data_IF_863113124271
#
_entry.id   IF_863113124271
#
_cell.length_a   1.000
_cell.length_b   1.000
_cell.length_c   1.000
_cell.angle_alpha   90.00
_cell.angle_beta   90.00
_cell.angle_gamma   90.00
#
_symmetry.space_group_name_H-M   'P 1'
#
loop_
_entity.id
_entity.type
_entity.pdbx_description
1 polymer ?
#
# COMPACT_ATOMS: atom_id res chain seq x y z
N UNK A 1 1.07 12.12 18.07
CA UNK A 1 0.34 11.05 17.14
C UNK A 1 0.48 9.77 17.82
N UNK A 2 -0.49 9.10 18.18
CA UNK A 2 -0.14 7.66 19.45
C UNK A 2 0.02 6.65 18.35
N UNK A 3 1.20 6.40 17.63
CA UNK A 3 1.51 5.40 16.85
C UNK A 3 1.97 4.26 18.04
N UNK A 4 1.96 4.21 19.01
CA UNK A 4 3.12 3.29 20.15
C UNK A 4 2.11 2.42 20.94
N UNK A 5 1.03 2.23 20.56
CA UNK A 5 0.39 0.68 21.35
C UNK A 5 0.96 -0.50 20.85
N UNK A 6 1.05 -1.57 21.40
CA UNK A 6 1.24 -3.09 21.23
C UNK A 6 -0.13 -3.74 20.03
N UNK A 7 -1.24 -2.64 19.99
CA UNK A 7 -1.97 -2.94 19.08
C UNK A 7 -2.23 -1.24 18.11
N UNK A 8 -2.60 -1.69 17.00
CA UNK A 8 -2.87 -0.05 16.38
C UNK A 8 -4.18 0.37 16.65
N UNK A 9 -4.51 1.57 16.94
CA UNK A 9 -5.11 2.54 17.32
C UNK A 9 -6.26 3.03 16.47
N UNK A 10 -5.57 3.47 15.04
CA UNK A 10 -6.70 3.99 13.91
C UNK A 10 -7.75 2.74 13.78
N UNK A 11 -8.66 3.24 12.89
CA UNK A 11 -9.41 1.86 13.06
C UNK A 11 -9.20 0.92 11.91
N UNK A 12 -9.19 1.60 10.70
CA UNK A 12 -8.87 0.76 9.49
C UNK A 12 -7.63 0.04 9.50
N UNK A 13 -6.50 0.21 10.44
CA UNK A 13 -5.31 -0.48 10.09
C UNK A 13 -5.03 -1.61 11.67
N UNK A 14 -5.74 -0.89 12.43
CA UNK A 14 -5.92 -1.62 13.94
C UNK A 14 -6.62 -3.09 13.01
N UNK A 15 -8.09 -3.01 12.49
CA UNK A 15 -8.40 -4.32 12.08
C UNK A 15 -8.06 -5.11 11.35
N UNK A 16 -7.25 -4.12 10.26
CA UNK A 16 -6.37 -4.91 9.06
C UNK A 16 -4.87 -5.86 10.17
N UNK A 17 -4.55 -4.87 11.01
CA UNK A 17 -3.24 -5.32 11.74
C UNK A 17 -3.73 -6.55 12.54
N UNK A 18 -5.45 -6.81 13.31
CA UNK A 18 -5.54 -7.68 14.03
C UNK A 18 -5.58 -9.20 13.15
N UNK A 19 -6.53 -8.95 12.08
CA UNK A 19 -6.31 -10.04 10.75
C UNK A 19 -5.39 -10.74 10.70
N UNK A 20 -4.19 -9.66 9.62
CA UNK A 20 -3.06 -9.92 9.99
C UNK A 20 -1.77 -10.81 11.12
N UNK A 21 -2.06 -10.30 12.15
CA UNK A 21 -1.85 -10.77 13.43
C UNK A 21 -1.89 -11.99 13.68
N UNK A 22 -3.62 -12.46 13.62
CA UNK A 22 -4.02 -13.45 13.48
C UNK A 22 -3.35 -15.22 12.52
N UNK A 23 -2.57 -14.29 11.44
CA UNK A 23 -2.28 -15.19 10.46
C UNK A 23 -0.69 -15.62 11.10
N UNK A 24 -0.15 -14.29 11.48
CA UNK A 24 1.10 -14.43 12.31
C UNK A 24 1.11 -15.67 13.31
N UNK A 25 0.10 -15.10 13.83
CA UNK A 25 0.62 -16.05 15.14
C UNK A 25 -0.01 -17.58 14.93
N UNK A 26 -0.56 -17.63 14.07
CA UNK A 26 -0.87 -19.30 13.14
C UNK A 26 0.28 -19.75 12.75
N UNK A 27 1.04 -18.99 11.85
CA UNK A 27 1.88 -19.15 12.06
C UNK A 27 3.50 -19.68 12.76
N UNK A 28 3.08 -19.08 13.86
CA UNK A 28 4.52 -19.04 14.71
C UNK A 28 3.51 -20.30 15.47
N UNK A 29 2.86 -20.76 15.58
CA UNK A 29 2.20 -21.50 16.45
C UNK A 29 2.57 -23.22 15.70
N UNK A 30 2.79 -23.42 14.26
CA UNK A 30 2.70 -24.16 14.17
C UNK A 30 4.42 -24.68 13.77
N UNK A 31 5.19 -23.61 13.48
CA UNK A 31 6.79 -23.43 13.77
C UNK A 31 6.66 -23.57 14.91
N UNK A 32 6.57 -23.46 16.05
CA UNK A 32 6.86 -24.10 17.60
C UNK A 32 6.21 -25.28 17.48
N UNK A 33 5.59 -25.91 17.31
CA UNK A 33 4.94 -27.34 16.71
C UNK A 33 5.79 -28.07 16.35
N UNK A 34 6.15 -27.69 15.30
CA UNK A 34 7.57 -28.44 14.34
C UNK A 34 8.66 -28.49 15.07
N UNK A 35 9.08 -27.90 15.97
CA UNK A 35 10.04 -27.40 16.92
C UNK A 35 11.29 -26.11 16.78
N UNK A 36 10.60 -25.77 15.63
CA UNK A 36 11.38 -24.74 15.02
C UNK A 36 11.11 -23.40 15.59
N UNK A 37 10.49 -22.73 16.27
CA UNK A 37 10.26 -21.63 16.93
C UNK A 37 11.20 -20.86 16.50
N UNK A 38 10.72 -19.99 15.15
CA UNK A 38 11.51 -19.10 14.75
C UNK A 38 11.07 -18.14 13.51
N UNK A 39 11.37 -16.65 14.11
CA UNK A 39 10.73 -15.37 14.07
C UNK A 39 10.87 -15.27 12.58
N UNK A 40 12.11 -15.35 12.15
CA UNK A 40 12.68 -14.83 10.94
C UNK A 40 11.79 -15.40 9.87
N UNK A 41 11.45 -17.56 10.08
CA UNK A 41 10.80 -17.83 9.18
C UNK A 41 9.79 -17.36 8.93
N UNK A 42 8.83 -17.47 10.33
CA UNK A 42 7.24 -16.55 10.79
C UNK A 42 7.09 -15.70 9.21
N UNK A 43 8.12 -15.01 9.81
CA UNK A 43 7.66 -13.23 8.74
C UNK A 43 8.27 -13.61 6.98
N UNK A 44 8.60 -15.36 6.80
CA UNK A 44 8.68 -15.72 5.40
C UNK A 44 7.31 -16.06 5.39
N UNK A 45 7.12 -16.62 5.65
CA UNK A 45 6.03 -17.76 5.44
C UNK A 45 5.03 -16.59 5.53
N UNK A 46 4.06 -15.71 6.99
CA UNK A 46 3.33 -14.72 6.46
C UNK A 46 3.47 -13.87 5.36
N UNK A 47 4.63 -13.44 4.81
CA UNK A 47 4.64 -12.67 3.39
C UNK A 47 4.19 -13.30 2.73
N UNK A 48 4.45 -15.00 2.31
CA UNK A 48 4.04 -15.64 1.48
C UNK A 48 2.63 -15.78 1.09
N UNK A 49 2.20 -16.20 2.31
CA UNK A 49 0.40 -15.95 2.70
C UNK A 49 -0.17 -14.92 2.32
N UNK A 50 0.24 -13.68 2.92
CA UNK A 50 -0.42 -12.34 2.47
C UNK A 50 -0.04 -11.88 0.51
N UNK A 51 0.95 -12.51 0.22
CA UNK A 51 1.17 -11.96 -0.81
C UNK A 51 -0.02 -12.49 -2.03
N UNK A 52 0.16 -13.70 -1.70
CA UNK A 52 -0.40 -14.98 -2.22
C UNK A 52 -2.30 -14.19 -2.21
N UNK A 53 -2.80 -14.29 -0.92
CA UNK A 53 -4.55 -13.92 -0.58
C UNK A 53 -4.29 -12.72 -1.48
N UNK A 54 -3.51 -11.71 -1.61
CA UNK A 54 -3.52 -10.00 -2.81
C UNK A 54 -3.17 -10.97 -3.79
N UNK A 55 -2.85 -11.50 -4.77
CA UNK A 55 -2.64 -11.95 -6.03
C UNK A 55 -3.74 -12.07 -7.26
N UNK A 56 -5.24 -11.85 -6.83
CA UNK A 56 -6.05 -11.91 -7.88
C UNK A 56 -6.66 -10.13 -7.60
N UNK A 57 -6.09 -9.65 -6.57
CA UNK A 57 -6.49 -8.11 -6.82
C UNK A 57 -5.52 -7.74 -7.71
N UNK A 58 -3.92 -8.19 -7.74
CA UNK A 58 -2.91 -7.59 -8.15
C UNK A 58 -3.18 -7.63 -9.59
N UNK A 59 -4.00 -8.76 -10.34
CA UNK A 59 -3.98 -9.35 -11.27
C UNK A 59 -4.68 -8.55 -11.99
N UNK A 60 -6.08 -7.82 -11.43
CA UNK A 60 -6.90 -6.97 -11.41
C UNK A 60 -5.97 -5.77 -12.15
N UNK A 61 -5.51 -5.14 -11.30
CA UNK A 61 -4.72 -4.14 -11.36
C UNK A 61 -4.00 -4.30 -12.16
N UNK A 62 -3.06 -5.18 -13.28
CA UNK A 62 -2.37 -5.21 -13.96
C UNK A 62 -2.94 -5.24 -15.62
N UNK A 63 -3.90 -6.21 -15.09
CA UNK A 63 -5.36 -6.11 -16.28
C UNK A 63 -5.84 -4.25 -16.86
N UNK A 64 -5.96 -3.39 -15.87
CA UNK A 64 -6.34 -2.44 -15.80
C UNK A 64 -4.68 -1.44 -15.92
N UNK A 65 -3.99 -2.01 -16.33
CA UNK A 65 -2.48 -1.01 -16.22
C UNK A 65 -1.86 -1.65 -18.06
N UNK A 66 -2.14 -2.86 -18.46
CA UNK A 66 -2.73 -3.27 -19.67
C UNK A 66 -3.29 -2.30 -20.62
N UNK A 67 -5.03 -2.25 -20.43
CA UNK A 67 -5.44 -1.49 -21.13
C UNK A 67 -5.08 -0.25 -20.98
N UNK A 68 -4.57 0.07 -20.17
CA UNK A 68 -4.46 1.74 -19.89
C UNK A 68 -3.40 1.70 -21.25
N UNK A 69 -2.30 0.87 -21.49
CA UNK A 69 -1.40 0.80 -22.27
C UNK A 69 -1.73 1.13 -23.94
N UNK A 70 -3.01 0.16 -23.99
CA UNK A 70 -4.00 0.75 -24.94
C UNK A 70 -4.34 2.03 -25.65
N UNK A 71 -4.59 2.97 -24.34
CA UNK A 71 -4.80 4.14 -24.39
C UNK A 71 -3.87 5.71 -24.83
N UNK A 72 -2.70 4.75 -24.12
CA UNK A 72 -1.53 5.70 -24.25
C UNK A 72 -1.19 6.41 -25.64
N UNK A 73 -1.21 5.76 -26.57
CA UNK A 73 -0.99 6.09 -27.92
C UNK A 73 -1.83 7.34 -28.34
N UNK A 74 -3.26 7.21 -28.34
CA UNK A 74 -4.58 8.28 -28.42
C UNK A 74 -4.20 9.37 -27.17
N UNK A 75 -3.75 9.02 -26.53
CA UNK A 75 -3.24 10.36 -25.18
C UNK A 75 -2.37 10.83 -25.32
N UNK A 76 -1.03 10.24 -25.98
CA UNK A 76 0.13 10.75 -26.60
C UNK A 76 -0.40 11.89 -28.10
N UNK A 77 -1.06 11.83 -28.87
CA UNK A 77 -1.65 12.23 -30.26
C UNK A 77 -2.60 13.64 -29.38
N UNK A 78 -3.25 13.41 -28.30
CA UNK A 78 -3.76 14.74 -28.29
C UNK A 78 -3.14 15.80 -27.30
N UNK A 79 -1.85 15.06 -26.26
CA UNK A 79 -0.59 15.73 -25.64
C UNK A 79 -0.16 16.56 -27.24
N UNK A 80 0.22 16.05 -27.73
CA UNK A 80 1.28 16.95 -28.73
C UNK A 80 0.56 17.65 -29.43
N UNK A 81 -1.13 17.72 -29.69
CA UNK A 81 -2.22 18.66 -30.10
C UNK A 81 -1.84 19.64 -29.26
N UNK A 82 -1.85 19.97 -28.68
CA UNK A 82 -1.91 20.62 -27.26
C UNK A 82 -0.62 21.55 -26.71
N UNK A 83 0.63 20.76 -27.18
CA UNK A 83 1.92 20.98 -26.86
C UNK A 83 2.34 22.23 -26.94
N UNK A 84 2.68 23.19 -26.19
CA UNK A 84 3.01 24.47 -25.76
C UNK A 84 1.89 25.81 -25.89
N UNK A 85 0.48 25.16 -25.40
CA UNK A 85 -0.56 25.71 -25.51
C UNK A 85 -0.37 25.73 -23.72
N UNK A 86 -0.46 27.32 -23.47
CA UNK A 86 -1.07 27.79 -22.31
C UNK A 86 -2.26 28.18 -21.62
N UNK A 87 -3.66 28.79 -22.33
CA UNK A 87 -4.22 29.75 -22.62
C UNK A 87 -5.11 28.24 -21.77
N UNK A 88 -6.00 29.40 -21.03
CA UNK A 88 -7.13 28.03 -19.90
C UNK A 88 -7.74 27.50 -20.88
N UNK A 89 -8.38 27.66 -21.72
CA UNK A 89 -9.53 27.06 -22.42
C UNK A 89 -8.66 25.77 -23.51
N UNK A 90 -7.02 25.77 -23.97
CA UNK A 90 -6.74 24.65 -24.40
C UNK A 90 -6.40 23.63 -23.17
N UNK A 91 -6.14 24.01 -21.62
CA UNK A 91 -5.75 23.48 -20.61
C UNK A 91 -7.28 22.24 -20.77
N UNK A 92 -8.87 23.31 -20.38
CA UNK A 92 -9.92 22.58 -20.39
C UNK A 92 -10.16 21.86 -21.41
N UNK A 93 -9.85 22.34 -22.93
CA UNK A 93 -10.17 21.07 -24.43
C UNK A 93 -9.16 19.82 -24.20
N UNK A 94 -8.07 19.60 -23.39
CA UNK A 94 -7.08 18.79 -23.70
C UNK A 94 -7.75 18.08 -22.06
N UNK A 95 -8.05 18.79 -21.15
CA UNK A 95 -9.04 17.62 -20.19
C UNK A 95 -10.37 16.82 -20.79
N UNK A 96 -10.66 17.74 -21.27
CA UNK A 96 -12.26 16.98 -22.45
C UNK A 96 -11.69 16.05 -23.13
N UNK A 97 -10.72 16.32 -24.36
CA UNK A 97 -10.42 15.35 -25.11
C UNK A 97 -9.63 13.88 -24.65
N UNK A 98 -9.04 14.08 -23.25
CA UNK A 98 -8.12 13.18 -22.23
C UNK A 98 -9.46 12.11 -21.57
N UNK A 99 -10.17 13.00 -21.43
CA UNK A 99 -11.35 12.24 -20.44
C UNK A 99 -12.81 11.70 -21.72
N UNK A 100 -12.50 12.06 -22.75
CA UNK A 100 -13.84 11.50 -23.90
C UNK A 100 -12.63 10.05 -24.25
N UNK A 101 -11.55 10.27 -24.49
CA UNK A 101 -10.52 9.04 -24.54
C UNK A 101 -10.60 7.79 -23.75
N UNK A 102 -10.60 8.54 -22.37
CA UNK A 102 -10.76 7.47 -21.16
C UNK A 102 -12.09 7.06 -21.35
N UNK A 103 -13.15 7.83 -21.71
CA UNK A 103 -14.61 7.40 -21.75
C UNK A 103 -14.58 6.27 -22.83
N UNK A 104 -14.00 6.27 -24.03
CA UNK A 104 -13.93 5.72 -25.73
C UNK A 104 -13.52 4.29 -25.28
N UNK A 105 -12.40 4.17 -24.33
CA UNK A 105 -11.63 3.08 -24.03
C UNK A 105 -12.67 2.11 -23.15
N UNK A 106 -13.34 2.89 -21.84
CA UNK A 106 -14.15 2.34 -20.83
C UNK A 106 -13.06 2.22 -20.14
N UNK A 107 -12.16 2.94 -20.04
CA UNK A 107 -10.72 3.00 -18.67
C UNK A 107 -11.00 3.95 -17.88
N UNK A 108 -10.51 4.02 -16.55
CA UNK A 108 -11.34 5.28 -15.43
C UNK A 108 -9.40 5.67 -15.13
N UNK A 109 -9.20 6.93 -15.20
CA UNK A 109 -7.78 7.11 -14.83
C UNK A 109 -7.40 7.05 -13.21
N UNK A 110 -8.76 6.77 -12.57
CA UNK A 110 -8.44 6.46 -10.83
C UNK A 110 -8.06 4.67 -10.76
N UNK A 111 -8.25 4.14 -11.66
CA UNK A 111 -7.68 3.03 -11.99
C UNK A 111 -6.48 2.49 -11.27
N UNK A 112 -5.60 3.76 -12.04
CA UNK A 112 -3.98 3.42 -11.41
C UNK A 112 -3.49 3.51 -10.18
N UNK A 113 -4.31 4.64 -9.25
CA UNK A 113 -4.02 5.08 -8.14
C UNK A 113 -4.51 3.92 -7.27
N UNK A 114 -5.85 2.89 -7.17
CA UNK A 114 -6.33 2.39 -6.59
C UNK A 114 -5.55 1.18 -5.54
N UNK A 115 -4.03 0.70 -6.40
CA UNK A 115 -3.61 -0.44 -6.32
C UNK A 115 -2.46 0.68 -4.70
N UNK A 116 -2.14 1.71 -4.49
CA UNK A 116 -1.35 2.73 -3.56
C UNK A 116 -2.44 3.09 -2.35
N UNK A 117 -3.78 3.37 -3.08
CA UNK A 117 -4.63 3.33 -1.39
C UNK A 117 -4.82 2.23 -1.09
N UNK A 118 -5.19 1.09 -1.42
CA UNK A 118 -5.41 -0.41 -0.58
C UNK A 118 -3.87 -0.66 0.06
N UNK A 119 -2.90 -0.59 -0.94
CA UNK A 119 -1.58 -1.34 -0.43
C UNK A 119 -0.55 -0.23 1.08
N UNK A 120 -1.36 1.19 0.84
CA UNK A 120 -0.36 1.74 2.32
C UNK A 120 -1.44 1.60 3.61
N UNK A 121 -2.62 1.11 3.77
CA UNK A 121 -3.05 1.20 5.14
C UNK A 121 -2.23 -0.60 5.12
N UNK A 122 -2.54 -1.51 4.47
CA UNK A 122 -2.24 -2.71 3.98
C UNK A 122 -0.41 -3.00 4.66
N UNK A 123 0.25 -2.11 4.38
CA UNK A 123 2.08 -1.71 4.43
C UNK A 123 2.03 -1.66 6.18
N UNK A 124 1.10 -0.58 6.39
CA UNK A 124 1.43 -0.31 7.84
C UNK A 124 1.38 -1.20 8.69
N UNK A 125 -0.34 -1.66 8.53
CA UNK A 125 -0.73 -3.03 8.97
C UNK A 125 0.63 -3.54 9.23
N UNK A 126 0.96 -4.43 8.12
CA UNK A 126 2.06 -5.18 7.92
C UNK A 126 3.12 -4.67 8.81
N UNK A 127 3.54 -3.82 8.76
CA UNK A 127 4.83 -3.09 9.75
C UNK A 127 4.33 -3.18 11.36
N UNK A 128 3.02 -2.91 11.64
CA UNK A 128 2.19 -2.70 12.92
C UNK A 128 2.74 -4.46 13.85
N UNK A 129 2.34 -5.21 12.94
CA UNK A 129 2.77 -6.43 13.18
C UNK A 129 4.29 -7.17 13.68
N UNK A 130 4.76 -6.52 12.79
CA UNK A 130 6.44 -7.56 12.66
C UNK A 130 7.21 -6.01 13.82
N UNK A 131 6.70 -4.82 13.61
CA UNK A 131 6.98 -4.18 14.95
C UNK A 131 6.86 -4.82 16.37
N UNK A 132 5.51 -4.72 16.47
CA UNK A 132 5.20 -5.52 17.72
C UNK A 132 4.51 -7.07 18.03
N UNK A 133 5.69 -7.79 17.08
CA UNK A 133 5.34 -9.08 17.15
C UNK A 133 4.94 -9.79 18.35
N UNK A 134 5.00 -9.50 20.04
CA UNK A 134 4.84 -9.93 21.31
C UNK A 134 3.06 -9.87 21.32
N UNK A 135 2.40 -8.70 20.96
CA UNK A 135 1.43 -7.54 20.63
C UNK A 135 0.22 -8.96 20.03
N UNK A 136 1.22 -9.47 19.21
CA UNK A 136 0.23 -10.39 18.00
C UNK A 136 0.79 -11.83 17.97
N UNK A 137 1.61 -12.24 18.28
CA UNK A 137 1.89 -13.57 18.57
C UNK A 137 1.96 -14.26 20.03
N UNK A 138 0.97 -14.54 20.60
CA UNK A 138 0.59 -14.97 22.21
C UNK A 138 1.98 -15.60 23.07
N UNK A 139 2.63 -16.74 22.15
CA UNK A 139 3.84 -17.13 22.44
C UNK A 139 4.80 -16.41 23.24
N UNK A 140 5.40 -15.57 21.85
CA UNK A 140 6.47 -14.45 21.90
C UNK A 140 6.24 -13.72 23.23
N UNK A 141 4.58 -13.26 23.11
CA UNK A 141 4.33 -12.24 24.41
C UNK A 141 4.58 -13.10 25.95
N UNK A 142 4.29 -14.04 25.96
CA UNK A 142 4.46 -14.73 27.50
C UNK A 142 6.46 -14.94 27.44
N UNK A 143 6.74 -15.17 27.06
CA UNK A 143 8.31 -15.07 26.90
C UNK A 143 8.65 -13.70 27.66
N UNK A 144 8.12 -12.77 27.44
CA UNK A 144 8.54 -11.73 28.43
C UNK A 144 7.49 -10.71 29.56
N UNK A 145 6.31 -11.60 29.35
CA UNK A 145 5.48 -11.22 30.21
C UNK A 145 5.71 -11.60 31.99
N UNK A 146 6.64 -12.38 32.26
CA UNK A 146 7.46 -12.55 34.11
C UNK A 146 8.25 -11.64 33.74
N UNK A 147 9.23 -10.94 33.02
CA UNK A 147 10.63 -10.11 33.90
C UNK A 147 9.45 -8.37 33.01
N UNK A 148 8.27 -8.62 32.29
CA UNK A 148 7.28 -7.42 32.43
C UNK A 148 6.94 -6.49 33.47
N UNK A 149 6.02 -7.98 33.98
CA UNK A 149 5.58 -7.80 35.74
C UNK A 149 6.27 -6.93 36.42
N UNK A 150 7.12 -7.92 36.76
CA UNK A 150 8.67 -7.42 37.68
C UNK A 150 8.83 -5.96 37.39
N UNK A 151 9.38 -5.71 35.60
CA UNK A 151 9.85 -4.37 35.82
C UNK A 151 8.37 -3.05 35.73
N UNK A 152 7.37 -3.51 35.78
CA UNK A 152 6.44 -2.67 35.64
C UNK A 152 5.60 -1.73 36.92
N UNK A 153 6.91 -2.39 37.73
CA UNK A 153 6.65 -1.71 39.54
C UNK A 153 7.37 -0.83 39.55
N UNK A 154 7.00 0.20 40.50
CA UNK A 154 7.37 1.63 40.48
C UNK A 154 8.74 2.02 40.40
N UNK A 155 9.26 1.54 41.50
CA UNK A 155 11.11 1.48 41.16
C UNK A 155 12.23 1.46 40.31
N UNK A 156 11.10 0.92 39.36
CA UNK A 156 12.17 0.68 37.97
C UNK A 156 11.98 1.11 36.81
N UNK A 157 11.00 2.11 36.69
CA UNK A 157 10.46 2.39 35.56
C UNK A 157 11.05 3.81 35.04
N UNK A 158 11.65 4.74 36.28
CA UNK A 158 12.34 5.81 36.41
C UNK A 158 13.71 5.55 35.12
N UNK A 159 14.34 4.41 35.81
CA UNK A 159 15.78 3.94 35.19
C UNK A 159 15.66 3.39 33.98
N UNK A 160 14.25 2.37 34.21
CA UNK A 160 13.62 1.68 32.18
C UNK A 160 13.77 2.95 31.64
N UNK A 161 13.09 3.76 31.48
CA UNK A 161 12.86 5.04 31.23
C UNK A 161 14.08 5.69 30.28
N UNK A 162 15.35 6.26 31.20
CA UNK A 162 16.36 6.46 31.65
C UNK A 162 17.11 5.99 30.52
N UNK A 163 17.38 4.31 30.17
CA UNK A 163 17.97 3.58 29.55
C UNK A 163 17.36 3.38 28.03
N UNK A 164 15.78 3.32 28.20
CA UNK A 164 15.16 3.31 26.72
C UNK A 164 15.66 4.90 26.16
N UNK A 165 15.66 5.76 26.75
CA UNK A 165 16.14 6.96 26.18
C UNK A 165 17.48 7.42 25.61
N UNK A 166 18.74 6.74 26.33
CA UNK A 166 19.62 6.38 26.31
C UNK A 166 20.17 6.04 24.95
N UNK A 167 19.25 4.69 24.93
CA UNK A 167 20.07 3.46 24.00
C UNK A 167 18.79 3.87 22.72
N UNK A 168 18.00 5.08 22.72
CA UNK A 168 17.41 5.13 21.17
C UNK A 168 16.47 4.56 21.17
N UNK A 169 15.63 3.46 22.46
CA UNK A 169 14.55 2.25 21.82
C UNK A 169 13.16 3.32 22.06
N UNK A 170 12.32 3.22 20.98
CA UNK A 170 10.80 3.53 20.48
C UNK A 170 10.45 2.66 21.18
N UNK A 171 9.84 3.03 22.62
CA UNK A 171 8.75 2.39 23.42
C UNK A 171 7.86 3.26 24.74
N UNK A 172 7.04 2.98 24.56
CA UNK A 172 5.94 3.86 25.37
C UNK A 172 5.76 3.35 26.51
N UNK A 173 6.97 3.88 27.47
CA UNK A 173 7.10 3.37 28.83
C UNK A 173 6.11 3.72 30.19
N UNK A 174 4.98 4.47 29.81
CA UNK A 174 4.13 5.35 30.41
C UNK A 174 2.60 4.68 30.36
N UNK A 175 1.70 5.00 31.32
CA UNK A 175 0.47 4.72 31.11
C UNK A 175 0.43 3.76 32.49
N UNK A 176 -0.92 2.64 33.03
CA UNK A 176 -0.98 1.77 34.31
C UNK A 176 -1.53 0.48 33.97
N UNK A 177 -1.29 -0.24 34.59
CA UNK A 177 -1.63 -1.77 34.70
C UNK A 177 -1.37 -2.54 33.30
N UNK A 178 -2.27 -3.18 32.93
CA UNK A 178 -1.45 -3.95 31.72
C UNK A 178 -1.18 -2.61 30.33
N UNK A 179 -1.63 -1.63 30.62
CA UNK A 179 -1.03 -1.07 29.23
C UNK A 179 0.20 -0.71 29.25
N UNK A 180 0.48 -0.40 30.43
CA UNK A 180 2.28 -0.31 30.99
C UNK A 180 3.07 -1.57 30.58
N UNK A 181 2.36 -2.81 31.16
CA UNK A 181 2.91 -4.11 30.66
C UNK A 181 3.38 -4.23 29.21
N UNK A 182 2.16 -4.21 28.43
CA UNK A 182 2.34 -4.34 26.96
C UNK A 182 3.71 -3.10 26.58
N UNK A 183 3.36 -2.10 26.90
CA UNK A 183 4.96 -1.27 26.56
C UNK A 183 6.29 -1.83 27.22
N UNK A 184 6.32 -1.85 28.41
CA UNK A 184 7.12 -2.62 28.55
C UNK A 184 7.81 -3.84 27.57
N UNK A 185 7.04 -4.80 27.58
CA UNK A 185 6.50 -5.86 26.80
C UNK A 185 7.42 -6.23 25.72
N UNK A 186 6.93 -4.84 24.94
CA UNK A 186 7.58 -4.07 23.48
C UNK A 186 8.70 -3.26 23.57
N UNK A 187 9.06 -2.52 24.72
CA UNK A 187 10.54 -2.61 25.37
C UNK A 187 11.46 -3.50 25.33
N UNK A 188 11.33 -4.93 25.98
CA UNK A 188 12.22 -5.62 26.11
C UNK A 188 12.52 -6.18 24.42
N UNK A 189 11.16 -6.77 23.50
CA UNK A 189 11.02 -7.39 22.45
C UNK A 189 11.86 -6.53 21.59
N UNK A 190 12.45 -5.27 21.50
CA UNK A 190 13.10 -4.51 20.78
C UNK A 190 14.52 -4.41 21.34
N UNK A 191 14.85 -4.91 22.63
CA UNK A 191 16.09 -4.94 22.71
C UNK A 191 17.52 -5.79 22.25
N UNK A 192 18.50 -5.00 21.81
CA UNK A 192 19.46 -5.82 20.87
C UNK A 192 20.44 -6.74 21.69
N UNK A 193 20.94 -7.74 21.54
CA UNK A 193 21.95 -8.90 22.34
C UNK A 193 22.80 -7.87 23.37
N UNK A 194 23.23 -6.59 22.97
CA UNK A 194 24.13 -5.84 24.12
C UNK A 194 24.00 -4.88 24.63
N UNK A 195 22.17 -4.76 24.53
CA UNK A 195 21.64 -4.01 25.51
C UNK A 195 20.90 -4.49 26.72
N UNK A 196 20.68 -6.26 26.28
CA UNK A 196 20.61 -7.26 27.35
C UNK A 196 21.72 -7.34 28.50
N UNK A 197 22.45 -7.00 28.18
CA UNK A 197 23.56 -7.09 29.25
C UNK A 197 24.01 -5.67 29.94
N UNK A 198 23.66 -4.50 29.38
CA UNK A 198 23.47 -3.30 30.26
C UNK A 198 21.96 -3.15 30.62
N UNK A 199 21.24 -4.11 30.56
CA UNK A 199 20.05 -3.86 31.28
C UNK A 199 20.00 -4.78 32.53
N UNK A 200 20.87 -5.62 32.26
CA UNK A 200 21.15 -6.29 33.56
C UNK A 200 21.92 -6.09 33.93
N UNK A 201 22.76 -5.29 34.40
CA UNK A 201 23.84 -4.56 35.47
C UNK A 201 23.46 -3.15 35.67
N UNK A 202 22.10 -2.53 35.41
CA UNK A 202 21.56 -1.69 35.96
C UNK A 202 21.53 -1.57 37.56
N UNK A 203 21.97 -0.47 37.82
CA UNK A 203 22.55 -0.34 39.68
C UNK A 203 20.39 -0.04 40.09
N UNK A 204 20.14 -1.29 41.09
CA UNK A 204 19.07 -1.45 41.18
C UNK A 204 18.49 -2.64 40.58
N UNK A 205 18.73 -3.05 39.39
CA UNK A 205 18.17 -4.02 38.88
C UNK A 205 18.68 -6.21 39.36
N UNK A 206 19.77 -5.47 40.21
CA UNK A 206 20.61 -6.80 40.62
C UNK A 206 19.49 -8.14 41.10
N UNK A 207 18.91 -8.19 41.84
CA UNK A 207 17.24 -8.89 42.16
C UNK A 207 16.38 -9.33 40.59
N UNK A 208 17.10 -8.41 39.64
CA UNK A 208 16.43 -9.23 38.34
C UNK A 208 17.04 -9.33 37.67
N UNK A 209 18.11 -9.95 37.74
CA UNK A 209 19.58 -10.26 36.53
C UNK A 209 19.20 -11.38 35.96
N UNK A 210 19.23 -12.44 36.91
CA UNK A 210 18.81 -13.77 36.64
C UNK A 210 17.73 -14.26 35.26
N UNK A 211 16.40 -13.36 36.10
CA UNK A 211 15.17 -12.82 34.73
C UNK A 211 15.77 -12.10 33.63
N UNK A 212 16.47 -11.30 33.97
CA UNK A 212 16.46 -10.65 32.26
C UNK A 212 17.80 -11.44 31.82
N UNK A 213 18.75 -12.48 32.20
CA UNK A 213 19.68 -13.36 31.50
C UNK A 213 18.63 -14.38 31.04
N UNK A 214 17.73 -15.09 31.50
CA UNK A 214 16.66 -16.12 31.21
C UNK A 214 15.98 -15.34 30.12
N UNK A 215 15.35 -14.55 30.37
CA UNK A 215 14.09 -13.48 29.07
C UNK A 215 15.11 -13.24 27.98
N UNK A 216 16.33 -12.68 27.82
CA UNK A 216 17.31 -12.53 26.52
C UNK A 216 17.36 -13.75 26.51
N UNK A 217 17.84 -14.69 26.74
CA UNK A 217 18.27 -15.94 26.02
C UNK A 217 17.16 -16.74 25.23
N UNK A 218 15.61 -16.81 25.76
CA UNK A 218 14.42 -16.76 25.50
C UNK A 218 14.38 -16.24 23.95
N UNK A 219 14.35 -14.62 24.04
CA UNK A 219 14.73 -13.80 23.32
C UNK A 219 15.50 -13.84 21.76
N UNK A 220 16.54 -14.42 22.07
CA UNK A 220 17.63 -14.72 21.37
C UNK A 220 17.07 -15.77 20.52
N UNK A 221 17.01 -17.00 21.14
CA UNK A 221 16.94 -18.15 20.19
C UNK A 221 15.66 -18.06 19.36
N UNK A 222 14.52 -17.24 19.42
CA UNK A 222 13.21 -17.24 18.82
C UNK A 222 14.10 -16.04 17.71
N UNK A 223 14.89 -14.74 17.83
CA UNK A 223 14.97 -14.40 17.13
C UNK A 223 16.41 -14.63 16.06
N UNK A 224 17.22 -15.77 15.94
CA UNK A 224 18.49 -16.11 15.20
C UNK A 224 17.65 -16.82 13.90
N UNK A 225 17.88 -15.96 13.09
CA UNK A 225 17.66 -16.34 11.37
C UNK A 225 18.80 -16.02 10.65
N UNK A 226 19.58 -17.16 10.00
CA UNK A 226 20.47 -17.22 9.16
C UNK A 226 21.67 -16.86 9.94
N UNK A 227 22.22 -17.12 11.14
CA UNK A 227 23.03 -16.88 12.09
C UNK A 227 23.32 -15.44 12.53
N UNK A 228 22.11 -14.48 12.46
CA UNK A 228 22.11 -13.31 13.17
C UNK A 228 20.51 -13.22 13.76
N UNK A 229 20.97 -12.35 14.83
CA UNK A 229 19.43 -12.06 15.45
C UNK A 229 18.81 -10.77 14.76
N UNK A 230 17.65 -10.82 14.36
CA UNK A 230 17.07 -10.44 13.60
C UNK A 230 16.51 -8.98 14.54
N UNK A 231 16.72 -8.58 15.73
CA UNK A 231 16.30 -7.13 16.28
C UNK A 231 17.77 -6.28 15.89
N UNK A 232 18.54 -6.65 15.43
CA UNK A 232 19.98 -6.14 15.11
C UNK A 232 19.73 -5.42 13.47
N UNK A 233 19.95 -4.38 13.28
CA UNK A 233 20.27 -3.99 11.96
C UNK A 233 21.17 -4.23 11.21
N UNK A 234 21.53 -4.43 9.99
CA UNK A 234 22.40 -4.98 9.40
C UNK A 234 23.51 -4.08 9.32
N UNK A 235 23.93 -3.15 9.73
CA UNK A 235 24.84 -1.82 10.25
C UNK A 235 25.45 -2.29 11.43
N UNK A 236 24.48 -2.65 12.29
CA UNK A 236 25.35 -3.23 13.46
C UNK A 236 25.93 -4.39 13.37
N UNK A 237 25.07 -5.19 12.64
CA UNK A 237 26.09 -7.00 12.32
C UNK A 237 27.27 -6.50 11.54
N UNK A 238 27.43 -5.83 10.96
CA UNK A 238 28.34 -5.41 9.88
C UNK A 238 29.54 -4.66 10.62
N UNK A 239 29.64 -3.61 12.10
CA UNK A 239 30.17 -3.13 12.65
C UNK A 239 30.56 -4.57 13.81
N UNK A 240 30.34 -4.71 14.16
CA UNK A 240 30.38 -5.76 15.58
C UNK A 240 30.90 -6.91 14.74
N UNK A 241 30.36 -7.31 13.41
CA UNK A 241 31.13 -8.69 12.66
C UNK A 241 32.68 -8.20 12.24
N UNK A 242 32.82 -7.08 11.55
CA UNK A 242 34.30 -6.53 11.42
C UNK A 242 35.15 -6.48 13.12
N UNK A 243 34.42 -6.29 13.77
CA UNK A 243 34.87 -6.24 15.34
C UNK A 243 35.57 -7.51 15.43
N UNK A 244 34.65 -8.08 15.65
CA UNK A 244 34.79 -9.95 15.92
C UNK A 244 35.42 -10.72 14.78
N UNK A 245 35.70 -9.84 13.64
CA UNK A 245 36.27 -11.32 12.95
C UNK A 245 35.44 -12.42 12.02
N UNK A 246 34.10 -12.02 12.32
CA UNK A 246 32.91 -12.87 11.65
C UNK A 246 32.64 -12.47 10.66
N UNK A 247 33.00 -12.42 9.23
CA UNK A 247 33.49 -12.62 7.53
C UNK A 247 32.17 -12.88 7.41
N UNK A 248 31.50 -14.14 7.66
CA UNK A 248 30.23 -14.62 7.23
C UNK A 248 29.36 -13.95 7.53
N UNK A 249 28.89 -13.48 8.74
CA UNK A 249 28.03 -12.92 9.04
C UNK A 249 27.79 -11.37 8.85
N UNK A 250 28.99 -10.67 8.72
CA UNK A 250 29.24 -9.09 7.38
C UNK A 250 28.74 -9.54 6.04
N UNK A 251 29.26 -10.53 5.45
CA UNK A 251 28.62 -11.03 4.22
C UNK A 251 26.80 -10.85 4.33
N UNK A 252 26.13 -11.84 4.75
CA UNK A 252 24.93 -12.03 5.21
C UNK A 252 24.27 -10.62 5.14
N UNK A 253 24.66 -9.87 6.44
CA UNK A 253 24.44 -8.42 6.54
C UNK A 253 24.22 -7.76 5.51
N UNK A 254 25.31 -7.37 4.47
CA UNK A 254 25.49 -6.78 3.68
C UNK A 254 24.47 -7.24 2.48
N UNK A 255 24.20 -8.34 2.06
CA UNK A 255 23.90 -8.73 1.16
C UNK A 255 22.32 -8.59 1.34
N UNK A 256 21.68 -8.51 2.64
CA UNK A 256 20.01 -7.86 3.04
C UNK A 256 19.65 -6.77 1.98
N UNK A 257 20.56 -5.64 2.72
CA UNK A 257 20.08 -4.38 1.49
C UNK A 257 20.40 -4.08 -0.10
N UNK A 258 21.58 -4.96 -0.43
CA UNK A 258 21.95 -5.37 -2.00
C UNK A 258 20.70 -6.55 -2.74
N UNK A 259 19.72 -7.14 -1.96
CA UNK A 259 19.12 -7.76 -2.36
C UNK A 259 17.76 -7.39 -2.80
N UNK A 260 17.20 -6.52 -1.10
CA UNK A 260 15.98 -5.46 -1.38
C UNK A 260 16.32 -4.03 -2.37
N UNK A 261 17.61 -3.52 -2.43
CA UNK A 261 17.58 -2.55 -3.87
C UNK A 261 17.84 -3.68 -4.72
N UNK A 262 18.18 -4.81 -5.49
CA UNK A 262 18.03 -5.61 -6.74
C UNK A 262 16.72 -6.01 -6.93
N UNK A 263 16.28 -6.57 -6.24
CA UNK A 263 14.47 -7.30 -5.99
C UNK A 263 13.62 -6.00 -6.34
N UNK A 264 14.04 -4.74 -5.44
CA UNK A 264 13.20 -3.37 -5.81
C UNK A 264 13.14 -2.88 -7.87
N UNK A 265 13.90 -2.74 -7.90
CA UNK A 265 14.74 -2.38 -8.97
C UNK A 265 13.94 -3.36 -10.08
N UNK A 266 14.46 -4.59 -9.92
CA UNK A 266 13.93 -5.65 -11.55
C UNK A 266 12.29 -5.83 -10.89
N UNK A 267 11.40 -5.49 -9.83
CA UNK A 267 9.88 -5.57 -9.76
C UNK A 267 10.27 -4.42 -10.08
N UNK A 268 10.48 -3.32 -10.68
CA UNK A 268 10.13 -1.83 -11.28
C UNK A 268 10.50 -2.18 -13.03
N UNK A 269 11.36 -2.67 -13.16
CA UNK A 269 11.59 -3.16 -14.54
C UNK A 269 10.46 -4.32 -14.94
N UNK A 270 9.94 -5.11 -14.04
CA UNK A 270 9.01 -6.16 -14.65
C UNK A 270 7.85 -5.43 -14.75
N UNK A 271 7.31 -4.32 -14.11
CA UNK A 271 5.77 -3.69 -14.01
C UNK A 271 6.27 -2.83 -15.69
N UNK A 272 4.99 -2.92 -16.34
CA UNK A 272 4.40 -2.26 -17.47
C UNK A 272 4.50 -1.04 -17.08
N UNK A 273 5.93 0.12 -17.70
CA UNK A 273 5.74 1.11 -17.80
C UNK A 273 4.92 2.36 -18.76
N UNK A 274 4.44 3.21 -18.10
CA UNK A 274 3.41 4.34 -19.37
C UNK A 274 4.39 5.23 -19.90
N UNK A 275 4.46 4.95 -21.12
CA UNK A 275 5.46 5.48 -21.67
C UNK A 275 5.09 7.01 -22.17
N UNK A 276 5.94 8.27 -21.91
CA UNK A 276 6.17 9.99 -22.47
C UNK A 276 5.00 10.37 -23.30
N UNK A 277 4.65 11.94 -22.87
CA UNK A 277 4.41 12.89 -23.98
C UNK A 277 3.67 14.12 -23.37
N UNK A 278 3.11 14.19 -21.97
CA UNK A 278 2.57 15.61 -21.76
C UNK A 278 3.61 16.47 -20.44
N UNK A 279 3.27 17.90 -20.74
CA UNK A 279 3.60 18.57 -19.53
C UNK A 279 3.28 18.45 -18.07
N UNK A 280 1.60 18.67 -18.16
CA UNK A 280 0.90 17.89 -16.90
C UNK A 280 1.24 16.76 -16.07
N UNK A 281 1.55 15.77 -16.78
CA UNK A 281 1.80 14.31 -16.83
C UNK A 281 3.76 14.22 -16.55
N UNK A 282 4.18 14.75 -17.11
CA UNK A 282 5.76 15.30 -16.84
C UNK A 282 5.91 15.85 -15.28
N UNK A 283 5.29 15.99 -14.27
CA UNK A 283 5.33 15.96 -13.01
C UNK A 283 5.23 14.70 -12.81
N UNK A 284 3.62 14.26 -13.23
CA UNK A 284 3.62 12.65 -12.48
C UNK A 284 4.30 11.05 -12.95
N UNK A 285 4.92 11.83 -14.47
CA UNK A 285 6.15 10.59 -15.01
C UNK A 285 7.68 11.48 -14.01
N UNK A 286 7.86 12.25 -14.15
CA UNK A 286 9.03 12.83 -13.35
C UNK A 286 8.80 12.53 -11.64
N UNK A 287 7.78 12.23 -11.49
CA UNK A 287 7.32 11.28 -9.86
C UNK A 287 7.65 9.87 -10.15
N UNK A 288 6.67 9.44 -11.32
CA UNK A 288 7.18 7.68 -11.50
C UNK A 288 8.68 7.26 -11.52
N UNK A 289 9.57 7.92 -12.65
CA UNK A 289 10.49 8.06 -12.97
C UNK A 289 11.53 7.97 -11.33
N UNK A 290 11.51 9.42 -10.60
CA UNK A 290 12.14 9.58 -9.47
C UNK A 290 11.71 8.52 -8.59
N UNK A 291 10.34 8.19 -8.36
CA UNK A 291 10.05 6.64 -7.67
C UNK A 291 10.81 5.57 -7.87
N UNK A 292 10.89 5.28 -9.58
CA UNK A 292 11.55 3.73 -9.89
C UNK A 292 13.52 4.21 -9.67
N UNK A 293 13.55 4.90 -9.60
CA UNK A 293 15.73 5.55 -9.29
C UNK A 293 15.65 5.16 -8.07
N UNK A 294 14.75 6.24 -7.37
CA UNK A 294 14.94 7.21 -5.75
C UNK A 294 14.99 5.72 -4.55
N UNK A 295 13.54 5.15 -4.66
CA UNK A 295 12.57 4.46 -4.02
C UNK A 295 13.85 3.30 -3.99
N UNK A 296 14.38 2.57 -4.74
CA UNK A 296 15.28 1.36 -4.52
C UNK A 296 16.14 1.72 -3.68
N UNK A 297 16.70 2.77 -4.11
CA UNK A 297 18.24 3.15 -3.11
C UNK A 297 17.76 3.82 -1.58
N UNK A 298 16.60 4.35 -1.41
CA UNK A 298 16.07 4.85 -0.10
C UNK A 298 15.77 3.67 0.46
N UNK A 299 14.91 2.22 -0.15
CA UNK A 299 14.97 1.16 0.81
C UNK A 299 15.86 0.45 0.84
N UNK A 300 17.15 0.83 0.31
CA UNK A 300 18.72 0.10 0.92
C UNK A 300 19.07 0.76 1.92
N UNK A 301 19.36 2.20 1.79
CA UNK A 301 19.24 2.58 3.05
C UNK A 301 18.54 2.61 3.94
N UNK A 302 17.62 2.38 3.90
CA UNK A 302 16.71 2.18 4.85
C UNK A 302 16.61 0.29 5.81
N UNK A 303 16.80 -0.12 5.00
CA UNK A 303 17.64 -1.87 5.08
C UNK A 303 18.46 -1.69 6.11
N UNK A 304 19.72 -0.54 5.60
CA UNK A 304 20.72 -0.58 6.55
C UNK A 304 20.49 -0.73 8.10
N UNK A 305 19.70 0.35 8.20
CA UNK A 305 19.55 1.63 9.52
C UNK A 305 18.12 0.61 10.33
N UNK A 306 17.56 -0.07 9.77
CA UNK A 306 16.45 -0.84 10.26
C UNK A 306 16.61 -2.39 10.97
N UNK A 307 15.47 -2.76 11.54
CA UNK A 307 15.87 -4.11 12.40
C UNK A 307 15.94 -4.82 10.90
N UNK A 308 17.12 -6.25 10.72
CA UNK A 308 16.59 -7.02 10.24
C UNK A 308 15.51 -8.00 9.73
N UNK A 309 14.60 -7.95 10.72
CA UNK A 309 13.26 -8.61 10.74
C UNK A 309 12.20 -7.61 9.53
N UNK A 310 12.52 -6.42 9.16
CA UNK A 310 12.45 -5.79 8.41
C UNK A 310 13.06 -5.99 7.31
N UNK A 311 14.01 -6.00 6.88
CA UNK A 311 14.66 -6.41 5.78
C UNK A 311 14.38 -7.65 5.33
N UNK A 312 13.90 -8.99 5.78
CA UNK A 312 13.30 -10.10 5.69
C UNK A 312 12.19 -10.06 5.00
N UNK A 313 11.44 -9.14 5.41
CA UNK A 313 9.42 -9.28 4.93
C UNK A 313 9.92 -9.03 3.49
N UNK A 314 10.83 -7.31 3.48
CA UNK A 314 11.29 -6.52 2.02
C UNK A 314 11.83 -7.79 1.28
N UNK A 315 12.83 -8.67 1.55
CA UNK A 315 13.52 -9.27 0.68
C UNK A 315 12.52 -10.56 0.03
N UNK A 316 11.82 -11.17 1.31
CA UNK A 316 10.90 -12.69 1.02
C UNK A 316 9.98 -11.58 -0.21
N UNK A 317 9.00 -10.23 -0.09
CA UNK A 317 8.44 -9.96 -0.30
C UNK A 317 8.67 -9.35 -2.04
N UNK A 318 9.52 -8.91 -2.46
CA UNK A 318 10.33 -8.68 -3.67
C UNK A 318 10.34 -9.70 -4.08
N UNK A 319 11.18 -10.71 -3.79
CA UNK A 319 11.62 -11.97 -4.33
C UNK A 319 9.76 -12.47 -4.99
N UNK A 320 8.84 -12.80 -4.00
CA UNK A 320 7.38 -12.90 -4.27
C UNK A 320 6.74 -12.19 -5.55
N UNK A 321 7.16 -10.61 -5.32
CA UNK A 321 6.83 -10.15 -6.40
C UNK A 321 7.04 -10.00 -7.68
N UNK A 322 8.42 -10.30 -7.58
CA UNK A 322 9.07 -10.70 -9.20
C UNK A 322 8.31 -11.74 -9.95
N UNK A 323 8.47 -13.10 -8.82
CA UNK A 323 7.84 -14.53 -9.13
C UNK A 323 6.03 -14.15 -9.57
N UNK A 324 5.56 -13.36 -9.04
CA UNK A 324 3.90 -13.25 -9.08
C UNK A 324 4.18 -12.02 -10.36
N UNK A 325 4.75 -11.19 -10.77
CA UNK A 325 4.64 -10.42 -11.87
C UNK A 325 5.79 -10.88 -12.89
N UNK A 326 6.48 -12.19 -13.34
CA UNK A 326 6.68 -12.72 -13.87
C UNK A 326 5.62 -14.23 -14.86
N UNK A 327 4.58 -14.49 -13.37
CA UNK A 327 3.74 -15.31 -14.02
C UNK A 327 2.65 -14.14 -14.62
N UNK A 328 2.00 -13.30 -14.15
CA UNK A 328 0.66 -12.45 -14.06
C UNK A 328 1.31 -11.99 -15.68
N UNK A 329 2.41 -11.34 -15.42
CA UNK A 329 3.06 -10.73 -17.08
C UNK A 329 2.73 -12.09 -18.02
N UNK A 330 3.20 -13.32 -18.10
CA UNK A 330 3.05 -14.52 -19.28
C UNK A 330 1.71 -14.33 -19.04
N UNK A 331 0.90 -14.34 -18.14
CA UNK A 331 -1.10 -14.57 -18.23
C UNK A 331 -1.75 -13.47 -18.81
N UNK A 332 -0.99 -12.13 -18.38
CA UNK A 332 -1.91 -10.87 -19.29
C UNK A 332 -0.97 -10.99 -20.52
N UNK A 333 0.07 -11.19 -21.19
CA UNK A 333 0.64 -11.21 -22.54
C UNK A 333 -0.58 -11.97 -23.73
N UNK A 334 -1.13 -13.15 -23.52
CA UNK A 334 -1.55 -13.71 -24.14
C UNK A 334 -3.09 -12.91 -24.46
N UNK A 335 -3.32 -11.86 -23.13
CA UNK A 335 -4.94 -11.76 -23.46
C UNK A 335 -4.82 -10.92 -24.54
N UNK A 336 -6.19 -10.21 -25.37
CA UNK A 336 -6.38 -9.77 -26.22
C UNK A 336 -6.69 -8.31 -25.66
N UNK A 337 -5.89 -7.26 -25.76
CA UNK A 337 -5.99 -5.86 -25.59
C UNK A 337 -7.24 -5.31 -25.73
N UNK A 338 -7.74 -5.18 -26.75
CA UNK A 338 -8.75 -4.80 -27.36
C UNK A 338 -10.37 -5.74 -27.10
N UNK A 339 -9.96 -6.50 -27.24
CA UNK A 339 -11.25 -7.84 -26.28
C UNK A 339 -11.56 -7.16 -24.82
N UNK A 340 -10.22 -7.08 -23.83
CA UNK A 340 -10.51 -6.33 -22.55
C UNK A 340 -11.25 -5.24 -22.71
N UNK A 341 -10.82 -4.18 -23.53
CA UNK A 341 -11.47 -2.68 -24.11
C UNK A 341 -12.73 -3.52 -24.28
N UNK A 342 -13.64 -4.11 -24.94
CA UNK A 342 -14.75 -4.25 -25.22
C UNK A 342 -15.70 -4.43 -24.19
N UNK A 343 -14.82 -5.59 -23.46
CA UNK A 343 -15.54 -5.84 -22.36
C UNK A 343 -15.71 -5.33 -20.81
N UNK A 344 -14.83 -4.20 -21.14
CA UNK A 344 -14.91 -3.13 -20.08
C UNK A 344 -15.92 -2.20 -20.69
N UNK A 345 -16.26 -1.62 -21.42
CA UNK A 345 -16.98 -1.08 -22.15
C UNK A 345 -18.02 -1.62 -22.34
N UNK A 346 -18.72 -2.94 -22.57
CA UNK A 346 -19.79 -3.44 -22.35
C UNK A 346 -20.18 -3.31 -20.52
N UNK A 347 -19.31 -3.90 -19.90
CA UNK A 347 -19.86 -3.51 -18.43
C UNK A 347 -19.85 -2.45 -17.98
N UNK A 348 -19.77 -0.97 -18.61
CA UNK A 348 -19.81 0.36 -18.30
C UNK A 348 -21.04 0.46 -18.46
N UNK A 349 -21.23 0.10 -20.36
CA UNK A 349 -22.64 0.09 -20.63
C UNK A 349 -23.94 -0.39 -19.43
N UNK A 350 -23.88 -1.66 -19.39
CA UNK A 350 -24.75 -2.54 -18.26
C UNK A 350 -24.81 -1.48 -17.03
N UNK A 351 -23.43 -0.69 -16.54
CA UNK A 351 -23.75 -0.47 -14.60
C UNK A 351 -24.22 0.69 -15.41
N UNK A 352 -24.31 1.75 -16.66
CA UNK A 352 -25.52 2.80 -16.83
C UNK A 352 -26.57 2.69 -17.33
N UNK A 353 -26.95 1.65 -17.71
CA UNK A 353 -28.10 0.83 -18.15
C UNK A 353 -28.94 0.71 -16.76
N UNK A 354 -28.51 -0.06 -15.72
CA UNK A 354 -28.88 -0.52 -14.73
C UNK A 354 -29.14 0.98 -13.79
N UNK A 355 -28.93 2.13 -14.08
CA UNK A 355 -28.57 3.27 -13.49
C UNK A 355 -29.61 4.34 -14.41
N UNK A 356 -30.43 3.65 -15.29
CA UNK A 356 -30.99 4.62 -16.05
C UNK A 356 -30.28 5.47 -17.08
N UNK A 357 -29.11 5.85 -16.89
CA UNK A 357 -28.69 6.56 -17.70
C UNK A 357 -28.58 6.43 -19.53
N UNK A 358 -28.77 7.27 -19.78
CA UNK A 358 -28.59 7.13 -21.58
C UNK A 358 -26.98 6.28 -22.10
N UNK A 359 -27.37 5.34 -23.02
CA UNK A 359 -26.34 4.85 -23.94
C UNK A 359 -25.62 5.89 -24.21
N UNK A 360 -24.18 5.91 -24.00
CA UNK A 360 -23.45 7.19 -24.16
C UNK A 360 -22.95 6.35 -25.62
N UNK A 361 -23.81 7.10 -27.04
CA UNK A 361 -23.30 7.14 -28.10
C UNK A 361 -21.96 8.45 -28.33
N UNK A 362 -21.06 7.98 -28.71
CA UNK A 362 -19.54 8.74 -28.49
C UNK A 362 -20.33 10.33 -29.35
N UNK A 363 -21.12 10.85 -29.02
CA UNK A 363 -21.69 12.08 -29.42
C UNK A 363 -20.40 12.79 -30.18
N UNK A 364 -21.10 13.04 -31.42
CA UNK A 364 -20.28 13.50 -32.86
C UNK A 364 -19.06 14.86 -32.31
N UNK A 365 -19.15 15.36 -31.20
CA UNK A 365 -18.45 16.49 -30.44
C UNK A 365 -16.91 16.01 -30.37
N UNK A 366 -16.55 14.79 -30.01
CA UNK A 366 -15.40 14.27 -29.83
C UNK A 366 -14.94 13.50 -31.37
N UNK A 367 -16.01 13.92 -32.49
CA UNK A 367 -15.39 14.06 -33.50
C UNK A 367 -15.47 15.11 -34.22
N UNK A 368 -15.94 16.15 -33.69
CA UNK A 368 -16.43 17.64 -34.39
C UNK A 368 -15.42 18.44 -34.74
N UNK A 369 -14.95 18.82 -33.27
CA UNK A 369 -13.77 19.51 -32.81
C UNK A 369 -12.38 19.52 -33.04
N UNK A 370 -12.06 19.22 -34.77
CA UNK A 370 -10.87 19.91 -35.18
C UNK A 370 -10.99 20.62 -36.80
N UNK A 371 -12.28 21.07 -36.75
CA UNK A 371 -12.30 22.30 -38.26
C UNK A 371 -12.81 23.78 -37.76
N UNK A 372 -13.22 24.19 -36.94
CA UNK A 372 -13.72 25.29 -36.95
C UNK A 372 -13.71 26.29 -35.20
N UNK A 373 -12.91 26.88 -35.21
CA UNK A 373 -12.67 27.80 -33.96
C UNK A 373 -12.82 29.21 -34.64
N UNK A 374 -13.98 29.70 -35.24
CA UNK A 374 -14.33 30.99 -35.11
C UNK A 374 -15.47 30.87 -34.39
N UNK A 375 -15.29 32.89 -33.65
CA UNK A 375 -15.75 33.16 -32.14
C UNK A 375 -17.04 32.80 -32.15
N UNK A 376 -17.51 32.65 -31.01
CA UNK A 376 -19.18 32.66 -30.39
C UNK A 376 -20.09 33.07 -31.06
N UNK A 377 -20.52 32.98 -31.71
CA UNK A 377 -21.76 33.96 -32.49
C UNK A 377 -22.94 33.37 -31.53
N UNK A 378 -23.85 33.96 -31.07
CA UNK A 378 -25.01 33.86 -30.12
C UNK A 378 -25.95 33.72 -31.22
N UNK A 379 -26.22 32.25 -31.45
CA UNK A 379 -27.08 31.69 -32.17
C UNK A 379 -27.36 30.06 -32.49
N UNK A 380 -27.54 29.59 -32.05
CA UNK A 380 -27.44 27.91 -31.25
C UNK A 380 -28.73 27.80 -30.12
N UNK A 381 -30.04 28.09 -30.44
CA UNK A 381 -30.92 27.84 -29.10
C UNK A 381 -31.44 26.46 -29.66
N UNK A 382 -30.99 25.90 -30.73
CA UNK A 382 -31.87 24.30 -31.41
C UNK A 382 -31.38 23.24 -31.05
N UNK A 383 -30.37 23.05 -30.60
CA UNK A 383 -29.94 21.63 -30.17
C UNK A 383 -30.22 21.44 -28.55
N UNK A 384 -31.06 21.38 -27.87
CA UNK A 384 -31.75 21.23 -26.45
C UNK A 384 -32.73 19.57 -26.82
N UNK A 385 -33.25 19.49 -28.10
CA UNK A 385 -33.86 18.70 -28.36
C UNK A 385 -33.43 17.26 -28.50
N UNK A 386 -32.51 17.00 -28.67
CA UNK A 386 -31.55 15.70 -28.93
C UNK A 386 -31.32 15.21 -27.52
N UNK A 387 -30.82 15.95 -26.81
CA UNK A 387 -30.49 15.30 -24.87
C UNK A 387 -31.53 15.35 -24.08
N UNK A 388 -33.02 15.93 -24.68
CA UNK A 388 -34.48 15.61 -23.71
C UNK A 388 -35.03 14.67 -24.22
N UNK A 389 -34.65 14.26 -25.65
CA UNK A 389 -35.33 13.06 -26.13
C UNK A 389 -35.33 11.48 -25.63
N UNK A 390 -33.90 11.55 -24.74
CA UNK A 390 -33.95 10.08 -24.15
C UNK A 390 -34.46 10.55 -22.68
N UNK A 391 -34.92 11.63 -22.25
CA UNK A 391 -36.05 11.70 -20.67
C UNK A 391 -37.26 11.27 -21.49
N UNK A 392 -37.75 11.58 -22.86
CA UNK A 392 -39.61 11.67 -23.53
C UNK A 392 -39.69 10.32 -23.47
N UNK A 393 -38.66 8.83 -23.10
CA UNK A 393 -39.39 7.47 -23.27
C UNK A 393 -39.27 6.81 -21.80
N UNK A 394 -38.38 7.92 -21.27
CA UNK A 394 -38.25 6.83 -19.62
C UNK A 394 -39.36 7.13 -18.33
N UNK A 395 -40.30 6.12 -19.11
CA UNK A 395 -41.57 5.76 -18.13
C UNK A 395 -41.36 5.54 -16.56
N UNK A 396 -40.56 4.10 -17.09
CA UNK A 396 -40.26 3.09 -15.69
C UNK A 396 -38.86 3.29 -15.10
N UNK A 397 -38.24 4.60 -14.49
CA UNK A 397 -37.30 5.02 -14.17
C UNK A 397 -37.36 4.50 -12.65
N UNK A 398 -36.01 4.45 -12.09
CA UNK A 398 -36.34 3.63 -10.40
C UNK A 398 -36.39 5.62 -9.59
N UNK A 399 -37.08 5.31 -8.33
CA UNK A 399 -37.34 6.31 -8.21
C UNK A 399 -36.30 7.13 -7.33
N UNK A 400 -35.85 6.59 -7.05
CA UNK A 400 -34.27 7.47 -6.81
C UNK A 400 -33.09 7.71 -7.94
N UNK A 401 -33.66 7.47 -9.09
CA UNK A 401 -32.33 7.42 -9.86
C UNK A 401 -32.73 9.48 -10.58
N UNK A 402 -31.65 9.48 -10.93
CA UNK A 402 -31.71 11.30 -11.87
C UNK A 402 -32.58 11.50 -12.86
N UNK A 403 -33.03 10.30 -13.37
CA UNK A 403 -34.03 10.01 -14.41
C UNK A 403 -35.37 10.29 -13.82
N UNK A 404 -35.63 10.19 -12.63
CA UNK A 404 -36.85 9.72 -12.20
C UNK A 404 -37.17 11.39 -11.87
N UNK A 405 -35.96 12.18 -11.08
CA UNK A 405 -36.09 13.39 -11.14
C UNK A 405 -36.43 14.17 -11.91
N UNK A 406 -35.67 14.43 -13.02
CA UNK A 406 -35.32 15.01 -13.98
C UNK A 406 -37.00 14.69 -14.42
N UNK A 407 -37.39 13.81 -14.54
CA UNK A 407 -39.18 13.28 -15.06
C UNK A 407 -40.09 13.90 -14.21
N UNK A 408 -40.41 14.48 -12.90
CA UNK A 408 -41.08 14.67 -11.96
C UNK A 408 -41.00 16.43 -12.14
N UNK A 409 -39.61 17.22 -12.36
CA UNK A 409 -39.30 18.61 -12.91
C UNK A 409 -39.94 18.80 -14.26
N UNK A 410 -40.10 17.62 -14.99
CA UNK A 410 -40.83 17.98 -16.38
C UNK A 410 -42.29 18.12 -16.12
N UNK A 411 -42.63 16.89 -15.27
CA UNK A 411 -44.24 16.94 -15.04
C UNK A 411 -44.40 17.95 -14.36
N UNK A 412 -43.70 18.59 -13.38
CA UNK A 412 -44.06 20.14 -12.66
C UNK A 412 -44.15 21.26 -13.76
N UNK A 413 -43.65 21.20 -14.88
CA UNK A 413 -43.01 21.94 -15.60
C UNK A 413 -44.60 22.14 -16.72
N UNK A 414 -44.38 20.86 -17.16
CA UNK A 414 -45.78 20.98 -17.67
C UNK A 414 -46.73 20.71 -17.16
N UNK A 415 -47.18 20.71 -16.15
CA UNK A 415 -48.60 21.12 -15.62
C UNK A 415 -48.48 22.64 -15.04
N UNK A 416 -47.92 23.75 -15.17
CA UNK A 416 -47.58 24.60 -15.05
C UNK A 416 -47.48 25.82 -16.12
N UNK A 417 -47.03 24.95 -16.89
CA UNK A 417 -47.30 26.07 -18.27
C UNK A 417 -48.77 25.19 -19.31
N UNK A 418 -49.39 24.49 -18.55
CA UNK A 418 -50.62 24.31 -19.04
C UNK A 418 -51.62 25.43 -18.17
N UNK A 419 -51.15 26.19 -17.04
CA UNK A 419 -51.91 27.06 -16.58
C UNK A 419 -51.62 28.41 -17.13
N UNK A 420 -50.61 28.50 -17.65
CA UNK A 420 -50.23 30.01 -18.32
C UNK A 420 -50.50 30.26 -19.78
N UNK A 421 -51.44 28.78 -20.07
CA UNK A 421 -52.17 29.59 -21.82
C UNK A 421 -53.90 28.81 -21.05
#
# INVERSE_FOLDING_TARGET
MEILLSKSTMPIIGWIAQLLGWIMNGIYIVLDAIGIPNIGLAIIFYTIIVYMLMTPLQVKQQKMSKMMSVVQPEMQKVQKKYQGKRDQASQMKMQEETMAIYQKYGVSPTGSCLPLLIQMPLLFALYQVIYHIPGYVTKVGEMFSGLAVKLSQANFLESLTQFATDNKIAAQLSGTGEALQKGITDFLYLLKPAQWEKLADINGFSSLKTTIEQTAAQSRQVNMFAGINISESPWDVIKNGIEAGTWILVIVAVLVPVLAWFTQWLNYKLMPQQTTGNPQQDSMQGSMKMMNTIMPIFSAFMCVTFSMGIGIYWIAGAVIRCIQQVVINRKIAGMDAEELVKKSQEKQAKKRAKKGLPEKKITQQARVNVRNIQEPNRGSRNNTNDSTEYYKNATNARPDSITAKANMVRQFDEKNNKKKK
#
